data_IF_776717190560
#
_entry.id   IF_776717190560
#
_cell.length_a   1.000
_cell.length_b   1.000
_cell.length_c   1.000
_cell.angle_alpha   90.00
_cell.angle_beta   90.00
_cell.angle_gamma   90.00
#
_symmetry.space_group_name_H-M   'P 1'
#
loop_
_entity.id
_entity.type
_entity.pdbx_description
1 polymer ?
#
# COMPACT_ATOMS: atom_id res chain seq x y z
N UNK A 1 30.70 22.50 5.19
CA UNK A 1 29.66 22.76 3.81
C UNK A 1 28.87 23.89 4.56
N UNK A 2 28.54 25.06 3.80
CA UNK A 2 27.20 26.30 3.96
C UNK A 2 26.13 25.73 3.84
N UNK A 3 25.40 26.99 4.74
CA UNK A 3 23.49 26.41 4.59
C UNK A 3 23.14 26.04 3.83
N UNK A 4 23.79 26.77 2.43
CA UNK A 4 22.68 26.30 1.33
C UNK A 4 23.11 25.21 0.55
N UNK A 5 24.76 24.86 0.82
CA UNK A 5 24.83 23.29 0.54
C UNK A 5 24.44 22.23 1.31
N UNK A 6 23.80 22.37 2.30
CA UNK A 6 22.66 21.41 3.09
C UNK A 6 21.21 21.41 2.32
N UNK A 7 21.31 22.89 2.65
CA UNK A 7 19.23 22.61 1.70
C UNK A 7 19.85 22.44 0.24
N UNK A 8 20.76 22.64 -0.18
CA UNK A 8 20.84 21.88 -1.79
C UNK A 8 20.51 20.14 -1.58
N UNK A 9 21.63 19.86 -0.78
CA UNK A 9 21.29 18.10 -0.53
C UNK A 9 20.28 17.52 -0.09
N UNK A 10 19.39 18.38 0.52
CA UNK A 10 18.50 17.97 1.24
C UNK A 10 17.20 17.90 0.36
N UNK A 11 17.06 18.71 -0.26
CA UNK A 11 15.89 19.18 -1.39
C UNK A 11 16.52 18.16 -2.30
N UNK A 12 17.36 17.89 -3.07
CA UNK A 12 18.07 16.47 -3.87
C UNK A 12 17.66 15.21 -3.20
N UNK A 13 17.79 15.12 -2.08
CA UNK A 13 17.60 13.89 -1.60
C UNK A 13 16.21 13.36 -0.90
N UNK A 14 15.53 14.45 -0.69
CA UNK A 14 13.93 13.92 -0.38
C UNK A 14 13.20 14.41 -2.35
N UNK A 15 13.52 14.73 -3.06
CA UNK A 15 12.81 14.71 -4.02
C UNK A 15 13.46 13.35 -5.04
N UNK A 16 14.50 12.68 -4.52
CA UNK A 16 15.03 11.48 -5.17
C UNK A 16 14.45 10.43 -4.47
N UNK A 17 13.84 10.36 -2.85
CA UNK A 17 13.16 9.34 -2.26
C UNK A 17 11.72 9.89 -2.66
N UNK A 18 11.04 10.47 -2.34
CA UNK A 18 9.70 10.75 -3.20
C UNK A 18 9.18 10.20 -4.56
N UNK A 19 10.30 10.50 -5.77
CA UNK A 19 10.52 9.59 -6.84
C UNK A 19 10.29 8.44 -6.73
N UNK A 20 11.17 7.77 -6.20
CA UNK A 20 11.96 6.18 -5.63
C UNK A 20 9.99 5.70 -5.02
N UNK A 21 9.62 6.02 -4.03
CA UNK A 21 8.32 5.50 -3.55
C UNK A 21 7.15 5.80 -4.18
N UNK A 22 7.33 6.96 -5.10
CA UNK A 22 6.25 7.35 -6.05
C UNK A 22 6.00 6.50 -6.99
N UNK A 23 7.13 6.16 -7.69
CA UNK A 23 7.03 5.69 -9.00
C UNK A 23 7.49 3.76 -8.93
N UNK A 24 8.04 3.56 -7.82
CA UNK A 24 7.97 1.29 -7.27
C UNK A 24 6.42 1.48 -6.81
N UNK A 25 6.02 2.28 -6.24
CA UNK A 25 4.65 1.88 -5.73
C UNK A 25 3.12 0.95 -6.41
N UNK A 26 3.09 1.66 -8.12
CA UNK A 26 2.54 0.93 -8.89
C UNK A 26 3.41 -0.63 -9.24
N UNK A 27 4.22 -0.53 -9.18
CA UNK A 27 5.11 -2.53 -9.43
C UNK A 27 5.25 -3.12 -8.35
N UNK A 28 5.19 -2.77 -6.85
CA UNK A 28 4.96 -2.96 -6.17
C UNK A 28 3.41 -3.66 -6.34
N UNK A 29 2.51 -2.89 -6.13
CA UNK A 29 1.08 -3.25 -6.01
C UNK A 29 0.36 -4.26 -7.04
N UNK A 30 0.92 -3.44 -8.85
CA UNK A 30 0.40 -4.64 -9.85
C UNK A 30 1.03 -5.63 -10.35
N UNK A 31 2.69 -5.79 -9.51
CA UNK A 31 3.63 -7.24 -10.53
C UNK A 31 4.05 -7.78 -8.86
N UNK A 32 4.25 -7.18 -7.79
CA UNK A 32 5.57 -7.96 -6.69
C UNK A 32 3.90 -9.09 -5.68
N UNK A 33 2.62 -7.87 -5.76
CA UNK A 33 1.47 -8.15 -4.32
C UNK A 33 0.73 -9.06 -5.56
N UNK A 34 0.86 -10.34 -4.49
CA UNK A 34 0.39 -11.75 -4.57
C UNK A 34 -1.22 -10.61 -4.89
N UNK A 35 -2.35 -11.42 -6.16
CA UNK A 35 -3.30 -11.09 -6.33
C UNK A 35 -4.48 -11.25 -5.51
N UNK A 36 -4.31 -12.43 -4.53
CA UNK A 36 -5.49 -12.62 -3.69
C UNK A 36 -5.33 -12.43 -2.09
N UNK A 37 -3.87 -11.36 -1.82
CA UNK A 37 -3.71 -10.80 -1.41
C UNK A 37 -4.35 -9.03 -1.36
N UNK A 38 -4.54 -8.91 -2.43
CA UNK A 38 -4.63 -7.70 -3.04
C UNK A 38 -6.62 -7.23 -3.03
N UNK A 39 -7.29 -8.68 -3.23
CA UNK A 39 -8.20 -8.39 -3.06
C UNK A 39 -8.68 -8.83 -1.60
N UNK A 40 -7.73 -9.59 -0.65
CA UNK A 40 -8.50 -9.91 0.41
C UNK A 40 -7.81 -8.42 1.64
N UNK A 41 -7.10 -7.70 1.22
CA UNK A 41 -6.64 -6.75 2.41
C UNK A 41 -7.36 -6.15 3.16
N UNK A 42 -8.45 -5.58 2.16
CA UNK A 42 -9.61 -4.81 2.53
C UNK A 42 -10.36 -5.70 3.36
N UNK A 43 -10.68 -7.34 3.91
CA UNK A 43 -11.46 -7.59 4.64
C UNK A 43 -11.66 -7.56 6.20
N UNK A 44 -13.00 -7.17 6.49
CA UNK A 44 -13.56 -7.10 8.13
C UNK A 44 -14.37 -8.02 8.55
N UNK A 45 -14.14 -8.20 9.66
CA UNK A 45 -15.87 -8.47 10.29
C UNK A 45 -15.02 -9.76 11.25
N UNK A 46 -16.20 -9.97 11.98
CA UNK A 46 -16.38 -11.11 13.17
C UNK A 46 -16.81 -12.91 12.57
N UNK A 47 -17.34 -12.14 10.96
CA UNK A 47 -17.88 -13.84 10.79
C UNK A 47 -16.19 -14.42 10.02
N UNK A 48 -16.57 -15.73 10.16
CA UNK A 48 -15.83 -16.71 9.29
C UNK A 48 -15.89 -17.12 8.13
N UNK A 49 -14.19 -17.03 7.87
CA UNK A 49 -13.46 -17.11 6.76
C UNK A 49 -12.84 -18.79 6.39
N UNK A 50 -12.17 -19.36 5.29
CA UNK A 50 -11.82 -20.12 5.30
C UNK A 50 -9.85 -19.85 5.00
N UNK A 51 -9.06 -20.07 6.04
CA UNK A 51 -7.62 -20.03 6.42
C UNK A 51 -6.71 -20.11 4.84
N UNK A 52 -7.50 -21.19 4.49
CA UNK A 52 -7.05 -21.32 2.89
C UNK A 52 -7.20 -20.01 1.86
N UNK A 53 -8.63 -20.20 1.77
CA UNK A 53 -9.13 -18.76 0.03
C UNK A 53 -9.66 -17.87 0.76
N UNK A 54 -9.94 -17.44 2.10
CA UNK A 54 -10.79 -16.20 2.27
C UNK A 54 -11.93 -16.38 2.30
N UNK A 55 -12.65 -18.03 1.62
CA UNK A 55 -14.23 -17.87 1.27
C UNK A 55 -15.03 -17.88 2.48
N UNK A 56 -16.21 -16.48 2.69
CA UNK A 56 -17.03 -17.20 3.66
C UNK A 56 -17.26 -18.85 4.08
N UNK A 57 -17.47 -18.82 5.55
CA UNK A 57 -18.15 -20.44 5.97
C UNK A 57 -19.30 -20.78 5.09
N UNK A 58 -20.17 -19.44 5.32
CA UNK A 58 -21.66 -20.03 5.26
C UNK A 58 -21.82 -20.10 3.72
N UNK A 59 -21.11 -20.35 2.45
CA UNK A 59 -21.24 -20.59 1.36
C UNK A 59 -20.56 -21.99 1.15
N UNK A 60 -19.79 -22.98 2.04
CA UNK A 60 -19.37 -24.05 1.94
C UNK A 60 -19.43 -24.80 3.25
N UNK A 61 -20.26 -24.62 4.19
CA UNK A 61 -20.20 -25.21 5.40
C UNK A 61 -19.47 -26.53 6.04
N UNK A 62 -19.34 -27.46 4.85
CA UNK A 62 -18.83 -29.01 4.91
C UNK A 62 -17.61 -28.90 4.64
N UNK A 63 -17.01 -28.06 4.70
CA UNK A 63 -15.01 -28.20 4.36
C UNK A 63 -14.51 -28.66 5.54
N UNK A 64 -13.98 -29.60 5.89
CA UNK A 64 -13.55 -30.32 7.41
C UNK A 64 -12.18 -30.51 7.07
N UNK A 65 -11.43 -30.77 8.05
CA UNK A 65 -9.78 -31.32 8.04
C UNK A 65 -8.75 -30.03 7.53
N UNK A 66 -7.88 -30.07 6.82
CA UNK A 66 -6.99 -28.71 6.94
C UNK A 66 -7.60 -27.84 6.05
N UNK A 67 -8.53 -28.07 4.64
CA UNK A 67 -9.46 -27.24 4.58
C UNK A 67 -10.16 -26.63 5.46
N UNK A 68 -10.91 -27.31 6.24
CA UNK A 68 -11.61 -26.88 7.28
C UNK A 68 -11.63 -25.16 8.25
N UNK A 69 -10.21 -25.34 8.35
CA UNK A 69 -9.57 -24.17 9.30
C UNK A 69 -10.00 -22.88 8.26
N UNK A 70 -10.77 -22.49 10.08
CA UNK A 70 -11.42 -20.96 9.87
C UNK A 70 -10.54 -19.75 10.67
N UNK A 71 -10.61 -18.44 10.11
CA UNK A 71 -10.73 -17.30 10.90
C UNK A 71 -11.72 -16.14 10.97
N UNK A 72 -11.65 -15.61 11.97
CA UNK A 72 -12.23 -13.78 11.16
C UNK A 72 -11.90 -13.79 10.16
N UNK A 73 -12.92 -12.81 9.30
CA UNK A 73 -12.58 -11.71 8.03
C UNK A 73 -11.41 -11.10 8.61
N UNK A 74 -11.54 -10.19 9.70
CA UNK A 74 -10.86 -9.67 10.22
C UNK A 74 -9.50 -9.59 10.14
N UNK A 75 -9.14 -11.18 11.08
CA UNK A 75 -7.48 -12.03 11.12
C UNK A 75 -6.96 -12.18 9.36
N UNK A 76 -8.13 -13.08 8.57
CA UNK A 76 -7.66 -12.92 7.17
C UNK A 76 -6.67 -11.77 6.75
N UNK A 77 -7.63 -10.36 6.53
CA UNK A 77 -7.24 -9.38 6.20
C UNK A 77 -5.97 -8.94 6.84
N UNK A 78 -5.81 -8.65 8.09
CA UNK A 78 -4.89 -8.55 8.44
C UNK A 78 -3.28 -9.14 7.98
N UNK A 79 -3.57 -10.30 7.78
CA UNK A 79 -2.88 -11.22 7.03
C UNK A 79 -2.30 -10.60 6.07
N UNK A 80 -3.47 -10.95 5.05
CA UNK A 80 -3.14 -9.82 3.39
C UNK A 80 -2.52 -9.01 3.77
N UNK A 81 -2.89 -7.66 4.32
CA UNK A 81 -2.61 -6.38 4.18
C UNK A 81 -0.71 -6.63 4.98
N UNK A 82 -0.55 -7.69 5.84
CA UNK A 82 0.84 -7.71 6.84
C UNK A 82 1.64 -8.07 5.72
N UNK A 83 1.08 -9.40 4.47
CA UNK A 83 2.21 -9.69 3.47
C UNK A 83 2.22 -8.97 2.29
N UNK A 84 1.53 -8.38 2.03
CA UNK A 84 1.63 -6.76 1.22
C UNK A 84 2.04 -6.02 1.17
N UNK A 85 2.36 -5.14 2.57
CA UNK A 85 3.06 -4.47 3.30
C UNK A 85 4.37 -5.21 3.63
N UNK A 86 4.92 -5.74 3.79
CA UNK A 86 6.04 -6.96 3.87
C UNK A 86 7.49 -6.61 2.41
N UNK A 87 6.22 -7.06 1.24
CA UNK A 87 7.03 -7.43 -0.13
C UNK A 87 7.07 -5.88 -0.59
N UNK A 88 6.34 -4.78 -0.11
CA UNK A 88 6.30 -2.99 -0.86
C UNK A 88 7.71 -3.32 -0.48
N UNK A 89 7.75 -2.83 1.14
CA UNK A 89 8.98 -2.64 2.04
C UNK A 89 10.26 -3.12 1.86
N UNK A 90 10.20 -4.34 1.36
CA UNK A 90 11.52 -4.79 0.94
C UNK A 90 11.67 -4.78 -0.52
N UNK A 91 10.73 -4.42 -1.10
CA UNK A 91 11.21 -3.37 -2.82
C UNK A 91 11.71 -2.01 -2.76
N UNK A 92 10.69 -1.35 -1.67
CA UNK A 92 11.06 0.00 -1.67
C UNK A 92 12.89 0.02 -0.71
N UNK A 93 12.41 -0.48 -0.25
CA UNK A 93 14.30 -0.32 0.58
C UNK A 93 14.96 -0.74 -0.06
N UNK A 94 15.15 -2.03 -1.59
CA UNK A 94 15.99 -2.87 -2.33
C UNK A 94 15.67 -1.58 -3.40
N UNK A 95 15.41 -0.64 -4.02
CA UNK A 95 15.15 0.31 -4.94
C UNK A 95 15.85 1.87 -3.82
N UNK A 96 15.50 2.02 -3.05
CA UNK A 96 16.38 3.11 -2.35
C UNK A 96 17.51 3.16 -2.09
N UNK A 97 17.85 2.03 -1.52
CA UNK A 97 19.40 1.49 -1.41
C UNK A 97 19.89 1.43 -2.96
N UNK A 98 19.61 0.61 -4.13
CA UNK A 98 20.04 0.74 -5.59
C UNK A 98 20.36 2.32 -5.73
N UNK A 99 19.27 2.92 -5.83
CA UNK A 99 19.20 4.76 -6.46
C UNK A 99 20.56 5.37 -5.48
N UNK A 100 20.35 5.04 -4.43
CA UNK A 100 21.36 5.98 -3.93
C UNK A 100 22.50 5.69 -3.78
N UNK A 101 22.89 4.45 -3.39
CA UNK A 101 24.05 4.00 -4.06
C UNK A 101 24.76 4.15 -5.71
N UNK A 102 23.50 3.63 -6.43
CA UNK A 102 24.19 3.81 -7.43
C UNK A 102 24.88 5.42 -8.04
N UNK A 103 24.18 6.77 -6.96
CA UNK A 103 24.11 8.20 -6.86
C UNK A 103 25.15 8.31 -6.05
N UNK A 104 26.26 7.26 -5.75
CA UNK A 104 27.24 7.56 -4.53
C UNK A 104 26.89 8.15 -3.32
N UNK A 105 25.62 8.22 -3.06
CA UNK A 105 24.80 8.57 -2.22
C UNK A 105 24.95 7.58 -1.08
N UNK A 106 24.45 7.92 0.88
CA UNK A 106 24.62 7.03 1.06
C UNK A 106 23.85 7.31 2.99
N UNK A 107 22.42 6.98 2.33
CA UNK A 107 21.48 7.22 3.86
C UNK A 107 21.56 6.39 4.87
N UNK A 108 22.26 6.72 6.05
CA UNK A 108 22.33 6.08 7.09
C UNK A 108 21.23 4.56 7.74
N UNK A 109 21.52 3.19 7.60
CA UNK A 109 20.92 2.47 8.42
C UNK A 109 19.59 2.84 8.72
N UNK A 110 20.27 3.62 10.13
CA UNK A 110 19.00 4.10 10.88
C UNK A 110 17.75 4.85 10.55
N UNK A 111 18.25 6.39 9.46
CA UNK A 111 17.14 7.08 8.86
C UNK A 111 16.27 6.06 7.81
N UNK A 112 16.90 5.12 7.13
CA UNK A 112 16.22 4.00 6.27
C UNK A 112 15.00 3.66 6.82
N UNK A 113 15.59 3.06 7.71
CA UNK A 113 14.98 1.95 8.73
C UNK A 113 13.19 3.46 9.34
N UNK A 114 13.69 4.17 9.76
CA UNK A 114 12.89 4.89 10.63
C UNK A 114 11.89 5.20 9.35
N UNK A 115 11.86 5.99 8.51
CA UNK A 115 11.52 5.96 7.28
C UNK A 115 10.51 4.67 6.49
N UNK A 116 10.85 3.90 6.33
CA UNK A 116 10.01 2.30 5.46
C UNK A 116 9.59 2.38 6.96
N UNK A 117 9.75 2.00 8.07
CA UNK A 117 9.00 1.60 9.59
C UNK A 117 7.55 2.46 9.47
N UNK A 118 7.84 3.97 9.36
CA UNK A 118 6.55 4.68 9.18
C UNK A 118 5.96 4.82 7.80
N UNK A 119 6.30 4.55 6.73
CA UNK A 119 5.91 3.83 5.64
C UNK A 119 5.11 3.25 5.63
N UNK A 120 5.50 1.92 6.18
CA UNK A 120 4.94 0.86 6.20
C UNK A 120 3.47 0.35 6.93
N UNK A 121 3.98 1.12 8.72
CA UNK A 121 2.97 1.34 9.28
C UNK A 121 1.55 1.65 8.61
N UNK A 122 1.93 3.24 8.12
CA UNK A 122 0.82 4.14 8.27
C UNK A 122 0.16 3.92 6.53
N UNK A 123 0.96 2.97 5.74
CA UNK A 123 0.65 2.03 4.29
C UNK A 123 -0.34 1.03 4.63
N UNK A 124 -0.13 0.20 5.75
CA UNK A 124 -0.74 -0.68 5.88
C UNK A 124 -2.07 -0.43 6.49
N UNK A 125 -1.80 0.49 7.76
CA UNK A 125 -3.45 0.87 7.99
C UNK A 125 -4.59 2.21 6.72
N UNK A 126 -3.85 2.28 5.60
CA UNK A 126 -4.65 3.13 4.36
C UNK A 126 -5.33 1.71 4.37
N UNK A 127 -4.84 0.53 3.54
CA UNK A 127 -4.98 -0.58 2.79
C UNK A 127 -6.20 -1.04 3.54
N UNK A 128 -6.31 -1.00 5.23
CA UNK A 128 -7.23 -1.68 5.26
C UNK A 128 -9.12 -0.73 4.77
N UNK A 129 -8.45 0.34 4.02
CA UNK A 129 -9.68 0.91 3.89
C UNK A 129 -10.65 1.52 4.60
N UNK A 130 -11.10 1.42 5.84
CA UNK A 130 -11.77 2.40 6.85
C UNK A 130 -11.27 3.62 7.37
N UNK A 131 -10.21 3.25 7.04
CA UNK A 131 -9.37 4.74 7.68
C UNK A 131 -9.45 5.98 6.99
N UNK A 132 -9.09 5.26 5.42
CA UNK A 132 -9.04 6.10 3.51
C UNK A 132 -10.34 6.87 4.26
N UNK A 133 -11.72 5.67 3.94
CA UNK A 133 -13.10 6.25 3.70
C UNK A 133 -13.57 7.23 4.73
N UNK A 134 -12.92 6.71 5.78
CA UNK A 134 -13.45 8.00 6.91
C UNK A 134 -12.13 9.03 6.60
N UNK A 135 -11.31 9.14 6.36
CA UNK A 135 -10.82 10.13 5.91
C UNK A 135 -11.01 10.86 4.63
N UNK A 136 -11.43 10.22 3.46
CA UNK A 136 -12.40 10.71 2.56
C UNK A 136 -13.32 11.56 3.12
N UNK A 137 -14.31 10.81 3.61
CA UNK A 137 -15.54 11.57 4.19
C UNK A 137 -15.32 12.89 4.80
N UNK A 138 -14.58 12.65 5.82
CA UNK A 138 -14.39 14.26 6.49
C UNK A 138 -13.80 14.96 5.32
N UNK A 139 -13.04 15.05 4.42
CA UNK A 139 -12.61 15.71 3.10
C UNK A 139 -13.59 16.01 2.42
N UNK A 140 -15.12 15.48 2.81
CA UNK A 140 -16.43 15.90 2.01
C UNK A 140 -15.97 14.92 0.33
N UNK A 141 -15.70 14.16 0.07
CA UNK A 141 -15.24 13.07 -1.12
C UNK A 141 -15.89 12.49 -1.22
N UNK A 142 -17.17 11.72 -0.47
CA UNK A 142 -17.72 10.93 -0.37
C UNK A 142 -19.38 10.74 -1.50
N UNK A 143 -19.33 12.04 -1.92
CA UNK A 143 -20.07 12.37 -3.12
C UNK A 143 -18.88 11.82 -4.60
N UNK A 144 -17.82 11.86 -4.40
CA UNK A 144 -16.80 11.81 -5.44
C UNK A 144 -16.62 9.83 -5.44
N UNK A 145 -16.66 9.33 -4.43
CA UNK A 145 -16.61 8.27 -4.09
C UNK A 145 -17.62 7.54 -5.23
N UNK A 146 -18.57 7.70 -4.40
CA UNK A 146 -19.91 7.20 -4.68
C UNK A 146 -20.34 6.88 -6.08
N UNK A 147 -20.09 8.43 -7.00
CA UNK A 147 -20.21 8.55 -8.46
C UNK A 147 -19.16 8.02 -9.40
N UNK A 148 -17.97 8.46 -9.10
CA UNK A 148 -16.68 8.31 -10.18
C UNK A 148 -16.20 6.13 -10.15
N UNK A 149 -16.87 5.21 -10.34
CA UNK A 149 -17.08 4.19 -10.31
C UNK A 149 -16.65 3.55 -11.73
N UNK A 150 -16.74 2.47 -11.54
CA UNK A 150 -16.27 1.72 -13.23
C UNK A 150 -17.36 0.50 -13.16
N UNK A 151 -17.77 0.46 -14.83
CA UNK A 151 -18.60 -0.90 -15.17
C UNK A 151 -17.55 -1.66 -16.02
N UNK A 152 -17.48 -3.07 -15.05
CA UNK A 152 -16.41 -3.85 -15.68
C UNK A 152 -17.35 -5.24 -16.57
N UNK A 153 -16.71 -6.05 -17.30
CA UNK A 153 -17.72 -7.42 -17.57
C UNK A 153 -16.76 -8.39 -16.36
N UNK A 154 -17.99 -8.94 -16.12
CA UNK A 154 -18.13 -10.06 -15.35
C UNK A 154 -18.53 -11.32 -16.23
N UNK A 155 -17.53 -12.27 -16.06
CA UNK A 155 -17.68 -13.67 -16.55
C UNK A 155 -16.33 -14.43 -16.52
N UNK A 156 -15.73 -15.74 -16.08
CA UNK A 156 -15.05 -16.38 -16.31
C UNK A 156 -14.68 -16.29 -18.08
N UNK A 157 -13.45 -17.38 -19.00
CA UNK A 157 -13.24 -17.39 -20.06
C UNK A 157 -14.60 -18.18 -20.65
N UNK A 158 -14.81 -17.84 -21.71
CA UNK A 158 -16.43 -18.63 -22.46
C UNK A 158 -17.20 -18.11 -21.95
N UNK A 159 -17.83 -17.38 -21.04
CA UNK A 159 -19.09 -16.81 -21.06
C UNK A 159 -19.55 -15.69 -22.43
N UNK A 160 -20.88 -16.57 -23.28
CA UNK A 160 -21.07 -15.96 -24.29
C UNK A 160 -21.38 -14.06 -24.32
N UNK A 161 -21.62 -13.91 -23.18
CA UNK A 161 -21.63 -12.28 -22.73
C UNK A 161 -20.92 -12.06 -21.26
N UNK A 162 -20.56 -11.01 -21.33
CA UNK A 162 -19.56 -10.86 -19.67
C UNK A 162 -20.92 -10.15 -19.24
N UNK A 163 -21.68 -10.16 -18.11
CA UNK A 163 -22.52 -9.24 -17.51
C UNK A 163 -21.76 -7.48 -17.03
N UNK A 164 -22.37 -6.81 -17.48
CA UNK A 164 -21.55 -5.67 -16.33
C UNK A 164 -21.99 -5.34 -15.15
N UNK A 165 -21.08 -5.40 -14.42
CA UNK A 165 -20.95 -5.30 -13.20
C UNK A 165 -20.15 -4.31 -12.36
N UNK A 166 -20.92 -3.04 -11.48
CA UNK A 166 -20.22 -1.81 -11.23
C UNK A 166 -19.30 -2.47 -10.24
N UNK A 167 -17.85 -1.99 -10.33
CA UNK A 167 -16.89 -2.05 -9.66
C UNK A 167 -16.49 -0.63 -8.65
N UNK A 168 -16.51 -0.79 -7.67
CA UNK A 168 -16.28 0.86 -6.65
C UNK A 168 -15.21 1.22 -5.80
N UNK A 169 -13.61 0.14 -6.83
CA UNK A 169 -12.72 0.43 -5.71
C UNK A 169 -11.87 -0.28 -6.33
N UNK A 170 -11.37 -0.83 -7.73
CA UNK A 170 -10.67 -1.45 -8.24
C UNK A 170 -10.08 0.22 -9.78
N UNK A 171 -8.98 -0.49 -9.85
CA UNK A 171 -8.74 0.71 -11.31
C UNK A 171 -9.41 1.62 -11.97
N UNK A 172 -9.50 3.14 -11.91
CA UNK A 172 -10.24 3.68 -12.52
C UNK A 172 -11.45 4.22 -11.55
N UNK A 173 -11.46 3.85 -10.51
CA UNK A 173 -12.23 4.30 -9.52
C UNK A 173 -11.98 5.42 -8.81
N UNK A 174 -12.73 6.26 -8.36
CA UNK A 174 -12.52 7.29 -7.40
C UNK A 174 -11.65 6.62 -6.32
N UNK A 175 -12.05 5.84 -5.79
CA UNK A 175 -11.55 5.10 -4.09
C UNK A 175 -10.19 4.74 -4.66
N UNK A 176 -9.28 4.08 -5.94
CA UNK A 176 -8.64 3.76 -6.07
C UNK A 176 -7.66 4.77 -6.49
N UNK A 177 -8.24 6.21 -6.77
CA UNK A 177 -7.40 7.12 -6.62
C UNK A 177 -6.83 7.88 -5.36
N UNK A 178 -8.25 8.51 -5.07
CA UNK A 178 -8.21 8.74 -3.95
C UNK A 178 -7.06 7.69 -2.73
N UNK A 179 -6.94 6.34 -2.59
CA UNK A 179 -5.78 5.44 -2.38
C UNK A 179 -4.21 5.53 -2.81
N UNK A 180 -4.42 5.72 -3.93
CA UNK A 180 -2.92 6.28 -4.88
C UNK A 180 -2.42 7.76 -4.09
N UNK A 181 -3.67 8.94 -4.05
CA UNK A 181 -2.82 9.74 -3.56
C UNK A 181 -2.26 9.78 -2.00
N UNK A 182 -2.88 9.25 -1.25
CA UNK A 182 -2.60 8.86 0.40
C UNK A 182 -1.43 7.88 0.08
N UNK A 183 -1.54 7.14 -0.53
CA UNK A 183 0.20 6.53 -0.58
C UNK A 183 1.18 7.29 -0.74
N UNK A 184 1.13 8.07 -1.80
CA UNK A 184 1.86 8.95 -2.12
C UNK A 184 2.33 10.07 -1.24
N UNK A 185 1.04 10.34 -0.66
CA UNK A 185 1.48 11.33 0.53
C UNK A 185 2.32 10.55 1.66
N UNK A 186 2.01 9.92 1.97
CA UNK A 186 2.86 8.85 3.28
C UNK A 186 4.09 8.80 2.60
N UNK A 187 4.75 8.16 1.78
CA UNK A 187 5.46 8.57 0.95
C UNK A 187 6.25 9.83 0.77
N UNK A 188 6.14 10.95 0.29
CA UNK A 188 6.42 12.09 1.06
C UNK A 188 6.83 12.65 2.43
N UNK A 189 5.98 12.31 3.41
CA UNK A 189 6.69 12.36 4.48
C UNK A 189 7.46 11.44 5.26
N UNK A 190 7.38 10.18 4.90
CA UNK A 190 8.13 9.16 5.34
C UNK A 190 10.03 9.48 4.47
N UNK A 191 9.67 10.48 3.05
CA UNK A 191 10.70 10.71 2.36
C UNK A 191 11.56 12.04 2.98
N UNK A 192 11.15 12.94 3.46
CA UNK A 192 11.13 13.93 4.15
C UNK A 192 11.78 13.66 5.71
N UNK A 193 11.43 12.66 6.81
CA UNK A 193 11.76 11.96 7.87
C UNK A 193 12.88 11.63 7.14
N UNK A 194 13.45 10.51 7.11
CA UNK A 194 14.69 10.07 6.15
C UNK A 194 15.92 11.16 5.89
N UNK A 195 15.36 12.23 5.22
CA UNK A 195 15.96 12.92 4.41
C UNK A 195 16.41 13.64 6.19
N UNK A 196 15.58 14.09 6.85
CA UNK A 196 15.82 14.93 7.87
C UNK A 196 17.31 14.31 8.78
N UNK A 197 16.64 12.75 9.53
CA UNK A 197 17.50 12.25 10.30
C UNK A 197 19.14 12.10 9.32
N UNK A 198 19.16 12.02 8.38
CA UNK A 198 20.29 11.72 7.11
C UNK A 198 21.02 13.40 7.61
N UNK A 199 20.39 14.24 7.15
CA UNK A 199 20.99 15.45 7.22
C UNK A 199 22.09 15.58 8.69
N UNK A 200 21.41 15.21 10.02
CA UNK A 200 21.32 15.46 11.48
C UNK A 200 22.97 14.35 11.64
N UNK A 201 22.55 13.22 10.73
CA UNK A 201 23.59 12.54 11.20
C UNK A 201 25.14 13.10 10.52
N UNK A 202 24.79 13.38 9.32
CA UNK A 202 25.84 13.52 8.59
C UNK A 202 26.29 14.57 8.85
N UNK A 203 26.31 15.48 9.70
CA UNK A 203 26.82 16.93 10.15
C UNK A 203 27.52 16.48 11.20
N UNK A 204 27.44 15.90 12.37
CA UNK A 204 28.52 15.12 13.33
C UNK A 204 29.63 14.54 12.58
N UNK A 205 29.99 14.33 11.17
CA UNK A 205 31.56 14.13 10.86
C UNK A 205 32.48 15.58 10.59
#
# INVERSE_FOLDING_TARGET
MSDRSRAIEGLALVATLTSVFGEIHPLCDQVVQNSHDASTKGMHGSHLVYVNDGSPVEENPWRHGKEGRTCTASAYGRRSVTRHVASYTAVQLASTVAVTRTLGYRVPVSALLTGAAINAITHGVIDRRDPLLWLAEKAGKTGYIKHATVVRKAGGEGTEHPQPVQDVSGPGTALMEIDQAVHRAIGVTAALVTTWITLRKGGRR
#
